data_IF_107992348645
#
_entry.id   IF_107992348645
#
_cell.length_a   1.000
_cell.length_b   1.000
_cell.length_c   1.000
_cell.angle_alpha   90.00
_cell.angle_beta   90.00
_cell.angle_gamma   90.00
#
_symmetry.space_group_name_H-M   'P 1'
#
loop_
_entity.id
_entity.type
_entity.pdbx_description
1 polymer ?
#
# COMPACT_ATOMS: atom_id res chain seq x y z
N UNK A 1 -21.57 -2.06 21.54
CA UNK A 1 -20.15 -1.97 21.56
C UNK A 1 -19.91 -3.01 20.83
N UNK A 2 -18.79 -2.79 19.83
CA UNK A 2 -17.57 -4.08 19.36
C UNK A 2 -16.83 -4.61 20.43
N UNK A 3 -17.06 -5.70 20.06
CA UNK A 3 -16.52 -6.71 21.26
C UNK A 3 -14.83 -6.37 21.07
N UNK A 4 -14.30 -5.84 22.24
CA UNK A 4 -12.91 -5.59 22.24
C UNK A 4 -12.24 -6.97 22.88
N UNK A 5 -11.20 -7.12 22.75
CA UNK A 5 -9.85 -7.71 23.08
C UNK A 5 -8.56 -6.99 23.71
N UNK A 6 -7.90 -7.38 25.00
CA UNK A 6 -6.66 -7.27 24.92
C UNK A 6 -5.63 -7.82 24.86
N UNK A 7 -4.40 -7.06 24.25
CA UNK A 7 -2.92 -7.80 23.75
C UNK A 7 -2.06 -7.01 24.83
N UNK A 8 -1.64 -7.69 25.53
CA UNK A 8 -0.17 -6.79 26.69
C UNK A 8 0.67 -7.15 25.58
N UNK A 9 1.45 -5.80 25.46
CA UNK A 9 2.88 -5.29 24.60
C UNK A 9 4.19 -5.14 25.87
N UNK A 10 5.01 -4.99 25.12
CA UNK A 10 6.38 -4.81 26.12
C UNK A 10 6.04 -3.01 25.48
N UNK A 11 6.75 -2.15 26.52
CA UNK A 11 6.43 -0.45 26.30
C UNK A 11 7.33 -0.41 25.51
N UNK A 12 8.41 -1.52 24.85
CA UNK A 12 9.18 -1.32 23.37
C UNK A 12 8.43 -1.42 22.22
N UNK A 13 7.39 -1.77 22.44
CA UNK A 13 6.35 -2.48 20.93
C UNK A 13 5.62 -1.47 20.89
N UNK A 14 5.22 -0.96 22.12
CA UNK A 14 4.40 0.04 21.72
C UNK A 14 4.86 1.40 21.47
N UNK A 15 6.10 1.86 21.71
CA UNK A 15 6.82 3.08 21.42
C UNK A 15 7.12 2.62 20.03
N UNK A 16 7.26 1.66 19.27
CA UNK A 16 7.53 1.14 17.75
C UNK A 16 5.84 1.70 17.18
N UNK A 17 4.90 0.94 17.78
CA UNK A 17 3.06 1.28 16.98
C UNK A 17 3.66 3.10 17.41
N UNK A 18 3.87 3.85 18.39
CA UNK A 18 3.42 5.17 18.39
C UNK A 18 4.42 5.67 16.77
N UNK A 19 5.60 5.53 16.73
CA UNK A 19 6.14 5.72 15.53
C UNK A 19 5.14 5.89 14.07
N UNK A 20 4.67 4.53 13.90
CA UNK A 20 3.32 4.00 12.88
C UNK A 20 2.46 4.84 12.84
N UNK A 21 2.16 5.73 13.73
CA UNK A 21 1.13 6.71 13.96
C UNK A 21 0.94 7.63 12.66
N UNK A 22 0.22 7.27 11.70
CA UNK A 22 0.21 8.93 10.54
C UNK A 22 -0.37 9.82 11.35
N UNK A 23 -1.05 10.03 12.21
CA UNK A 23 -1.61 11.03 12.74
C UNK A 23 -1.57 11.27 14.34
N UNK A 24 -1.93 11.84 14.97
CA UNK A 24 -1.46 11.78 16.63
C UNK A 24 -2.37 11.38 17.30
N UNK A 25 -4.00 10.81 16.69
CA UNK A 25 -4.95 10.72 17.72
C UNK A 25 -5.37 9.68 16.77
N UNK A 26 -4.50 8.49 15.86
CA UNK A 26 -4.50 7.38 15.37
C UNK A 26 -4.88 6.13 16.53
N UNK A 27 -5.79 5.28 16.67
CA UNK A 27 -6.28 4.63 17.59
C UNK A 27 -4.83 3.35 17.67
N UNK A 28 -4.04 2.71 18.72
CA UNK A 28 -3.55 1.83 18.36
C UNK A 28 -3.93 0.38 17.50
N UNK A 29 -5.34 0.30 17.75
CA UNK A 29 -6.43 -0.73 16.78
C UNK A 29 -6.60 -0.60 15.92
N UNK A 30 -6.22 0.63 14.50
CA UNK A 30 -6.26 1.03 13.57
C UNK A 30 -4.89 0.65 12.85
N UNK A 31 -3.65 1.20 13.63
CA UNK A 31 -2.54 0.81 13.14
C UNK A 31 -2.08 -0.80 13.43
N UNK A 32 -2.52 -1.46 14.49
CA UNK A 32 -2.41 -2.94 14.00
C UNK A 32 -3.15 -3.57 12.97
N UNK A 33 -4.55 -3.55 12.96
CA UNK A 33 -4.98 -3.27 11.51
C UNK A 33 -4.22 -3.86 10.27
N UNK A 34 -3.56 -2.02 10.38
CA UNK A 34 -3.18 -1.57 8.99
C UNK A 34 -1.77 -2.38 9.06
N UNK A 35 -0.77 -2.54 10.04
CA UNK A 35 0.28 -3.61 9.67
C UNK A 35 -0.06 -5.12 9.48
N UNK A 36 -1.19 -5.65 10.18
CA UNK A 36 -1.76 -6.74 10.40
C UNK A 36 -2.11 -7.26 8.42
N UNK A 37 -3.21 -6.12 8.04
CA UNK A 37 -3.18 -6.43 6.54
C UNK A 37 -2.22 -6.46 5.83
N UNK A 38 -1.01 -5.30 6.07
CA UNK A 38 0.17 -5.29 4.88
C UNK A 38 0.78 -6.83 5.38
N UNK A 39 0.99 -7.43 6.36
CA UNK A 39 1.84 -8.81 6.43
C UNK A 39 0.90 -10.06 6.24
N UNK A 40 -0.48 -9.76 5.72
CA UNK A 40 -1.22 -10.95 5.59
C UNK A 40 -1.84 -10.29 4.38
N UNK A 41 -1.39 -9.80 3.64
CA UNK A 41 -1.09 -9.50 1.80
C UNK A 41 -1.88 -10.50 1.19
N UNK A 42 -3.42 -10.28 0.94
CA UNK A 42 -4.13 -11.45 0.90
C UNK A 42 -4.10 -11.35 -0.27
N UNK A 43 -3.71 -10.62 -1.70
CA UNK A 43 -3.83 -10.68 -3.03
C UNK A 43 -1.82 -10.29 -3.56
N UNK A 44 -1.23 -11.33 -3.29
CA UNK A 44 0.32 -11.22 -3.50
C UNK A 44 0.45 -11.05 -5.09
N UNK A 45 1.39 -10.09 -5.50
CA UNK A 45 1.05 -9.98 -7.02
C UNK A 45 2.47 -11.19 -7.60
N UNK A 46 1.45 -11.86 -8.63
CA UNK A 46 2.24 -12.67 -9.16
C UNK A 46 3.53 -12.56 -9.67
N UNK A 47 4.14 -13.54 -10.29
CA UNK A 47 5.56 -13.29 -11.11
C UNK A 47 5.51 -12.68 -12.62
N UNK A 48 4.20 -12.76 -13.06
CA UNK A 48 3.38 -12.18 -13.94
C UNK A 48 3.22 -10.79 -14.01
N UNK A 49 2.51 -10.45 -13.02
CA UNK A 49 2.32 -9.15 -12.70
C UNK A 49 3.35 -8.40 -12.24
N UNK A 50 4.69 -8.64 -11.81
CA UNK A 50 5.74 -7.88 -11.22
C UNK A 50 6.66 -8.15 -12.43
N UNK A 51 6.89 -9.24 -13.27
CA UNK A 51 7.17 -8.52 -14.72
C UNK A 51 6.66 -7.59 -15.46
N UNK A 52 5.34 -7.65 -15.64
CA UNK A 52 4.44 -6.55 -16.36
C UNK A 52 5.19 -5.15 -15.80
N UNK A 53 5.27 -4.84 -14.29
CA UNK A 53 5.44 -3.66 -13.61
C UNK A 53 6.63 -3.58 -14.01
N UNK A 54 7.89 -4.19 -14.18
CA UNK A 54 9.47 -4.55 -14.57
C UNK A 54 9.34 -3.83 -15.93
N UNK A 55 8.51 -4.89 -16.61
CA UNK A 55 8.62 -4.17 -18.00
C UNK A 55 8.23 -2.60 -18.42
N UNK A 56 7.20 -2.07 -17.83
CA UNK A 56 6.03 -0.84 -17.50
C UNK A 56 7.86 0.45 -17.15
N UNK A 57 8.39 -0.51 -15.92
CA UNK A 57 9.49 0.72 -15.26
C UNK A 57 10.41 1.21 -16.37
N UNK A 58 10.55 0.13 -17.44
CA UNK A 58 12.03 -0.19 -18.62
C UNK A 58 11.41 0.68 -19.81
N UNK A 59 10.30 0.74 -19.79
CA UNK A 59 9.17 1.59 -21.06
C UNK A 59 9.35 3.16 -20.29
N UNK A 60 9.11 3.67 -19.34
CA UNK A 60 8.94 5.43 -18.57
C UNK A 60 10.84 5.14 -18.95
N UNK A 61 11.39 4.80 -18.46
CA UNK A 61 12.94 4.86 -18.20
C UNK A 61 13.30 5.61 -19.73
N UNK A 62 13.00 4.32 -20.61
CA UNK A 62 13.69 4.63 -21.75
C UNK A 62 12.34 5.81 -22.58
N UNK A 63 11.73 6.53 -22.42
CA UNK A 63 11.04 7.59 -22.93
C UNK A 63 9.63 6.77 -23.69
N UNK A 64 9.68 5.81 -23.81
CA UNK A 64 8.39 4.78 -24.11
C UNK A 64 6.93 5.14 -23.38
N UNK A 65 6.69 6.38 -23.48
CA UNK A 65 4.94 6.13 -22.87
C UNK A 65 4.24 7.34 -23.88
N UNK A 66 3.01 7.69 -23.48
CA UNK A 66 2.00 7.95 -24.29
C UNK A 66 1.87 9.32 -22.52
N UNK A 67 1.62 10.64 -23.12
CA UNK A 67 1.06 11.68 -22.37
C UNK A 67 -0.50 11.14 -22.05
N UNK A 68 -1.20 11.57 -20.93
CA UNK A 68 -2.40 11.44 -20.60
C UNK A 68 -3.54 12.27 -21.87
N UNK A 69 -3.07 13.36 -22.79
CA UNK A 69 -3.79 13.73 -24.32
C UNK A 69 -3.40 12.85 -24.82
N UNK A 70 -2.55 12.50 -25.32
CA UNK A 70 -2.45 11.43 -25.98
C UNK A 70 -2.79 10.20 -26.12
N UNK A 71 -3.10 9.15 -25.29
CA UNK A 71 -3.42 8.46 -24.74
C UNK A 71 -5.21 8.24 -24.34
N UNK A 72 -5.93 9.72 -23.88
CA UNK A 72 -7.09 10.20 -24.61
C UNK A 72 -7.78 9.95 -26.24
N UNK A 73 -7.08 11.08 -26.64
CA UNK A 73 -7.45 10.59 -28.24
C UNK A 73 -7.13 8.91 -28.87
N UNK A 74 -6.09 8.32 -27.89
CA UNK A 74 -6.10 6.75 -29.14
C UNK A 74 -7.04 6.22 -28.35
N UNK A 75 -7.68 6.51 -26.99
CA UNK A 75 -8.41 5.25 -26.43
C UNK A 75 -9.87 5.96 -27.12
N UNK A 76 -10.04 7.06 -27.84
CA UNK A 76 -11.51 7.81 -27.92
C UNK A 76 -12.28 8.44 -26.59
N UNK A 77 -11.64 9.12 -25.59
CA UNK A 77 -11.81 9.09 -24.48
C UNK A 77 -11.53 10.71 -24.01
N UNK A 78 -13.01 11.84 -24.21
CA UNK A 78 -12.51 13.23 -24.49
C UNK A 78 -12.70 13.20 -23.06
#
# INVERSE_FOLDING_TARGET
MAATTTVCLEPRVKEMLNGLKTHREESYNSVIERIATMAYDSEPLTDSEIKGIEESLKDIKAGRYYSEDEAKKMLGID
#
